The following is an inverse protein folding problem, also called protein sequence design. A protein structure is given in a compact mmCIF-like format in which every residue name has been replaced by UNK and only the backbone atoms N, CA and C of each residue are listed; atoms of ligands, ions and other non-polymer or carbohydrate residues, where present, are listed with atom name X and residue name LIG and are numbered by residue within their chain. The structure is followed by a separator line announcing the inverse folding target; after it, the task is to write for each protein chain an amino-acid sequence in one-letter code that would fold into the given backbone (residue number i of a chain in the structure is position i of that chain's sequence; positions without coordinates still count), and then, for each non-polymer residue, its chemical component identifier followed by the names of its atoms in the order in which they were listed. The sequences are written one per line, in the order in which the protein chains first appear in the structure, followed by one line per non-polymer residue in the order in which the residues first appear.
data_IF_873506100557
#
_entry.id   IF_873506100557
#
_cell.length_a   1.000
_cell.length_b   1.000
_cell.length_c   1.000
_cell.angle_alpha   90.00
_cell.angle_beta   90.00
_cell.angle_gamma   90.00
#
_symmetry.space_group_name_H-M   'P 1'
#
loop_
_entity.id
_entity.type
_entity.pdbx_description
1 polymer ?
2 water ?
#
# COMPACT_ATOMS: atom_id res chain seq x y z
N UNK A 22 12.61 15.20 -10.84
CA UNK A 22 13.58 15.89 -10.00
C UNK A 22 15.02 15.62 -10.43
N UNK A 23 15.94 15.60 -9.45
CA UNK A 23 17.38 15.50 -9.72
C UNK A 23 17.83 14.17 -10.33
N UNK A 24 17.09 13.09 -10.07
CA UNK A 24 17.58 11.73 -10.35
C UNK A 24 17.65 11.34 -11.82
N UNK A 25 18.76 10.70 -12.21
CA UNK A 25 18.94 10.24 -13.59
C UNK A 25 18.24 8.90 -13.79
N UNK A 26 18.04 8.52 -15.05
CA UNK A 26 17.56 7.17 -15.37
C UNK A 26 18.41 6.09 -14.73
N UNK A 27 19.72 6.28 -14.68
CA UNK A 27 20.59 5.27 -14.08
C UNK A 27 20.40 5.33 -12.56
N UNK A 28 20.09 6.52 -12.04
CA UNK A 28 19.97 6.71 -10.61
C UNK A 28 18.67 6.23 -10.01
N UNK A 29 17.63 6.05 -10.82
CA UNK A 29 16.39 5.53 -10.25
C UNK A 29 16.25 4.03 -10.39
N UNK A 30 17.18 3.41 -11.08
CA UNK A 30 17.13 1.95 -11.25
C UNK A 30 18.04 1.22 -10.27
N UNK A 31 19.29 1.68 -10.20
CA UNK A 31 20.23 1.18 -9.23
C UNK A 31 19.68 1.40 -7.82
N UNK A 32 19.39 2.66 -7.50
CA UNK A 32 18.90 3.00 -6.17
C UNK A 32 17.64 2.22 -5.77
N UNK A 33 16.76 1.94 -6.74
CA UNK A 33 15.50 1.25 -6.46
C UNK A 33 15.74 -0.24 -6.39
N UNK A 34 16.65 -0.72 -7.22
CA UNK A 34 17.07 -2.11 -7.13
C UNK A 34 17.66 -2.39 -5.73
N UNK A 35 18.57 -1.53 -5.29
CA UNK A 35 19.15 -1.66 -3.98
C UNK A 35 18.11 -1.60 -2.89
N UNK A 36 17.36 -0.50 -2.87
CA UNK A 36 16.31 -0.24 -1.88
C UNK A 36 15.29 -1.37 -1.85
N UNK A 37 14.93 -1.90 -3.01
CA UNK A 37 14.04 -3.03 -3.03
C UNK A 37 14.69 -4.28 -2.46
N UNK A 38 15.88 -4.64 -2.92
CA UNK A 38 16.49 -5.93 -2.53
C UNK A 38 16.92 -6.00 -1.06
N UNK A 39 17.24 -4.85 -0.47
CA UNK A 39 17.61 -4.84 0.93
C UNK A 39 16.40 -4.74 1.82
N UNK A 40 15.24 -5.06 1.29
CA UNK A 40 14.00 -4.96 2.04
C UNK A 40 13.33 -6.28 1.91
N UNK A 41 13.74 -7.00 0.86
CA UNK A 41 13.27 -8.35 0.62
C UNK A 41 14.07 -9.37 1.44
N UNK A 42 15.38 -9.32 1.34
CA UNK A 42 16.22 -10.26 2.10
C UNK A 42 16.00 -10.10 3.61
N UNK A 43 15.76 -8.86 4.04
CA UNK A 43 15.53 -8.53 5.45
C UNK A 43 14.15 -8.91 5.98
N UNK A 44 13.16 -8.94 5.08
CA UNK A 44 11.77 -9.25 5.45
C UNK A 44 11.21 -10.44 4.69
N UNK A 45 12.05 -11.29 4.13
CA UNK A 45 11.57 -12.42 3.34
C UNK A 45 10.53 -13.29 4.07
N UNK A 46 10.84 -13.73 5.30
CA UNK A 46 9.98 -14.69 6.03
C UNK A 46 8.60 -14.12 6.32
N UNK A 47 8.57 -12.83 6.64
CA UNK A 47 7.32 -12.13 6.90
C UNK A 47 6.48 -11.89 5.63
N UNK A 48 7.13 -11.73 4.48
CA UNK A 48 6.38 -11.60 3.25
C UNK A 48 5.94 -12.98 2.79
N UNK A 49 6.68 -14.01 3.20
CA UNK A 49 6.34 -15.37 2.84
C UNK A 49 4.97 -15.70 3.43
N UNK A 50 4.68 -15.13 4.60
CA UNK A 50 3.40 -15.38 5.26
C UNK A 50 2.37 -14.26 5.08
N UNK A 51 2.82 -13.04 4.80
CA UNK A 51 1.86 -11.94 4.73
C UNK A 51 1.84 -11.20 3.39
N UNK A 52 1.12 -11.75 2.39
CA UNK A 52 1.06 -11.16 1.05
C UNK A 52 0.71 -9.67 1.01
N UNK A 53 -0.20 -9.18 1.87
CA UNK A 53 -0.45 -7.72 1.93
C UNK A 53 0.79 -6.90 2.22
N UNK A 54 1.45 -7.20 3.33
CA UNK A 54 2.71 -6.54 3.68
C UNK A 54 3.69 -6.57 2.52
N UNK A 55 3.71 -7.69 1.81
CA UNK A 55 4.58 -7.82 0.64
C UNK A 55 4.07 -6.85 -0.42
N UNK A 56 2.76 -6.89 -0.65
CA UNK A 56 2.11 -6.03 -1.63
C UNK A 56 2.36 -4.56 -1.33
N UNK A 57 2.42 -4.21 -0.05
CA UNK A 57 2.61 -2.82 0.34
C UNK A 57 4.04 -2.35 0.09
N UNK A 58 5.00 -3.19 0.46
CA UNK A 58 6.41 -2.89 0.23
C UNK A 58 6.68 -2.66 -1.24
N UNK A 59 6.19 -3.57 -2.09
CA UNK A 59 6.19 -3.37 -3.54
C UNK A 59 5.59 -2.03 -3.97
N UNK A 60 4.36 -1.74 -3.54
CA UNK A 60 3.73 -0.46 -3.83
C UNK A 60 4.51 0.76 -3.29
N UNK A 61 5.11 0.60 -2.13
CA UNK A 61 5.80 1.70 -1.46
C UNK A 61 7.17 1.99 -2.11
N UNK A 62 7.79 0.94 -2.64
CA UNK A 62 9.11 1.08 -3.22
C UNK A 62 9.09 1.33 -4.73
N UNK A 63 8.29 0.54 -5.45
CA UNK A 63 8.19 0.62 -6.91
C UNK A 63 7.24 1.71 -7.36
N UNK A 64 6.15 1.88 -6.62
CA UNK A 64 5.12 2.85 -6.95
C UNK A 64 5.60 4.19 -7.46
N UNK A 65 6.45 4.89 -6.67
CA UNK A 65 7.03 6.18 -7.05
C UNK A 65 7.92 6.18 -8.31
N UNK A 66 8.44 5.03 -8.72
CA UNK A 66 9.31 5.00 -9.91
C UNK A 66 8.70 4.24 -11.10
N UNK A 67 7.38 4.06 -11.07
CA UNK A 67 6.66 3.33 -12.11
C UNK A 67 5.46 4.18 -12.63
N UNK A 68 5.32 4.28 -13.95
CA UNK A 68 4.23 5.05 -14.54
C UNK A 68 3.04 4.11 -14.71
N UNK A 69 2.37 3.79 -13.59
CA UNK A 69 1.36 2.73 -13.59
C UNK A 69 0.23 2.95 -14.60
N UNK A 70 -0.12 4.21 -14.84
CA UNK A 70 -1.22 4.55 -15.73
C UNK A 70 -0.79 4.48 -17.19
N UNK A 71 0.43 4.92 -17.47
CA UNK A 71 0.93 4.88 -18.82
C UNK A 71 1.08 3.44 -19.23
N UNK A 72 1.41 2.61 -18.26
CA UNK A 72 1.58 1.19 -18.50
C UNK A 72 0.23 0.53 -18.81
N UNK A 73 -0.80 0.92 -18.05
CA UNK A 73 -2.15 0.39 -18.27
C UNK A 73 -2.75 0.83 -19.61
N UNK A 74 -2.51 2.09 -19.96
CA UNK A 74 -3.03 2.65 -21.20
C UNK A 74 -2.40 1.98 -22.40
N UNK A 75 -1.24 1.37 -22.22
CA UNK A 75 -0.62 0.69 -23.34
C UNK A 75 -1.10 -0.76 -23.43
N UNK A 76 -1.41 -1.32 -22.28
CA UNK A 76 -1.96 -2.67 -22.24
C UNK A 76 -3.38 -2.69 -22.83
N UNK A 77 -4.33 -2.02 -22.19
CA UNK A 77 -5.55 -1.65 -22.89
C UNK A 77 -5.02 -0.77 -23.97
N UNK A 78 -5.59 -0.77 -25.15
CA UNK A 78 -5.13 0.26 -26.09
C UNK A 78 -5.62 1.60 -25.55
N UNK A 79 -5.09 2.69 -26.06
CA UNK A 79 -5.62 4.01 -25.74
C UNK A 79 -7.06 4.13 -26.26
N UNK A 80 -7.42 3.27 -27.21
CA UNK A 80 -8.78 3.18 -27.74
C UNK A 80 -9.74 2.64 -26.68
N UNK A 81 -9.29 1.63 -25.97
CA UNK A 81 -10.08 1.06 -24.89
C UNK A 81 -9.88 1.78 -23.55
N UNK A 82 -8.69 2.32 -23.31
CA UNK A 82 -8.46 3.08 -22.09
C UNK A 82 -9.36 4.33 -22.02
N UNK A 83 -9.83 4.78 -23.17
CA UNK A 83 -10.63 5.99 -23.26
C UNK A 83 -12.08 5.70 -22.99
N UNK A 84 -12.40 4.41 -22.92
CA UNK A 84 -13.76 3.92 -22.69
C UNK A 84 -13.80 3.29 -21.31
N UNK A 85 -12.72 3.50 -20.57
CA UNK A 85 -12.56 2.96 -19.24
C UNK A 85 -12.76 4.08 -18.21
N UNK A 86 -13.76 3.94 -17.33
CA UNK A 86 -13.94 4.91 -16.26
C UNK A 86 -12.77 4.81 -15.27
N UNK A 87 -12.64 5.80 -14.39
CA UNK A 87 -11.67 5.67 -13.31
C UNK A 87 -11.88 4.42 -12.46
N UNK A 88 -13.11 4.10 -12.09
CA UNK A 88 -13.35 2.89 -11.29
C UNK A 88 -12.72 1.69 -11.97
N UNK A 89 -13.08 1.49 -13.22
CA UNK A 89 -12.59 0.37 -14.03
C UNK A 89 -11.08 0.40 -14.17
N UNK A 90 -10.53 1.57 -14.47
CA UNK A 90 -9.10 1.71 -14.66
C UNK A 90 -8.37 1.39 -13.36
N UNK A 91 -9.00 1.68 -12.22
CA UNK A 91 -8.32 1.44 -10.95
C UNK A 91 -8.39 -0.02 -10.57
N UNK A 92 -9.48 -0.66 -10.95
CA UNK A 92 -9.64 -2.09 -10.69
C UNK A 92 -8.67 -2.91 -11.52
N UNK A 93 -8.49 -2.53 -12.77
CA UNK A 93 -7.50 -3.17 -13.62
C UNK A 93 -6.15 -3.20 -12.93
N UNK A 94 -5.69 -2.06 -12.39
CA UNK A 94 -4.35 -1.97 -11.80
C UNK A 94 -4.16 -2.81 -10.55
N UNK A 95 -5.15 -2.77 -9.67
CA UNK A 95 -5.11 -3.60 -8.48
C UNK A 95 -5.08 -5.07 -8.90
N UNK A 96 -6.04 -5.48 -9.72
CA UNK A 96 -6.04 -6.83 -10.28
C UNK A 96 -4.69 -7.30 -10.86
N UNK A 97 -4.13 -6.46 -11.73
CA UNK A 97 -2.83 -6.66 -12.38
C UNK A 97 -1.66 -6.87 -11.42
N UNK A 98 -1.47 -5.92 -10.52
CA UNK A 98 -0.33 -5.91 -9.61
C UNK A 98 -0.30 -7.13 -8.71
N UNK A 99 -1.48 -7.58 -8.30
CA UNK A 99 -1.59 -8.67 -7.36
C UNK A 99 -1.26 -9.99 -8.02
N UNK A 100 -1.73 -10.19 -9.25
CA UNK A 100 -1.38 -11.37 -10.03
C UNK A 100 0.11 -11.37 -10.32
N UNK A 101 0.64 -10.19 -10.64
CA UNK A 101 2.07 -10.06 -10.88
C UNK A 101 2.87 -10.57 -9.70
N UNK A 102 2.56 -10.12 -8.49
CA UNK A 102 3.28 -10.59 -7.30
C UNK A 102 2.87 -12.00 -6.89
N UNK A 103 1.65 -12.40 -7.25
CA UNK A 103 1.19 -13.76 -7.04
C UNK A 103 1.90 -14.78 -7.93
N UNK A 104 2.08 -14.44 -9.20
CA UNK A 104 2.76 -15.37 -10.10
C UNK A 104 4.24 -15.06 -10.33
N UNK A 105 4.70 -13.89 -9.88
CA UNK A 105 6.14 -13.55 -9.98
C UNK A 105 6.92 -13.27 -8.68
N UNK A 106 6.21 -12.95 -7.59
CA UNK A 106 6.84 -12.54 -6.35
C UNK A 106 7.72 -13.58 -5.69
N UNK A 107 7.40 -14.86 -5.88
CA UNK A 107 8.20 -15.89 -5.25
C UNK A 107 9.66 -15.82 -5.67
N UNK A 108 9.88 -15.81 -6.98
CA UNK A 108 11.23 -15.74 -7.55
C UNK A 108 12.05 -14.62 -6.93
N UNK A 109 11.36 -13.54 -6.53
CA UNK A 109 12.00 -12.39 -5.86
C UNK A 109 12.34 -12.72 -4.41
N UNK A 110 11.37 -13.25 -3.70
CA UNK A 110 11.58 -13.61 -2.33
C UNK A 110 12.73 -14.58 -2.29
N UNK A 111 12.80 -15.47 -3.28
CA UNK A 111 13.85 -16.49 -3.36
C UNK A 111 15.24 -15.93 -3.63
N UNK A 112 15.45 -14.65 -3.31
CA UNK A 112 16.70 -13.98 -3.64
C UNK A 112 17.74 -13.91 -2.53
N UNK A 113 18.45 -15.02 -2.37
CA UNK A 113 19.73 -15.06 -1.68
C UNK A 113 20.75 -14.97 -2.81
N UNK A 114 20.26 -14.54 -3.96
CA UNK A 114 21.10 -14.37 -5.13
C UNK A 114 21.68 -12.98 -5.23
N UNK A 115 22.86 -12.92 -5.83
CA UNK A 115 23.51 -11.65 -6.08
C UNK A 115 23.72 -11.59 -7.59
N UNK A 116 24.39 -10.55 -8.06
CA UNK A 116 24.64 -10.42 -9.49
C UNK A 116 23.79 -9.36 -10.16
N UNK A 117 23.74 -8.19 -9.54
CA UNK A 117 22.99 -7.09 -10.12
C UNK A 117 23.94 -6.01 -10.59
N UNK A 118 24.01 -5.88 -11.92
CA UNK A 118 24.79 -4.85 -12.61
C UNK A 118 23.87 -3.94 -13.39
N UNK A 119 23.73 -2.70 -12.95
CA UNK A 119 23.09 -1.67 -13.76
C UNK A 119 24.12 -1.12 -14.77
N UNK A 120 24.05 -1.60 -16.01
CA UNK A 120 24.96 -1.16 -17.09
C UNK A 120 24.83 0.33 -17.32
N UNK A 121 25.99 1.04 -17.37
CA UNK A 121 26.09 2.51 -17.44
C UNK A 121 25.23 3.06 -18.56
N UNK A 122 24.33 4.00 -18.23
CA UNK A 122 23.28 4.43 -19.17
C UNK A 122 23.84 5.29 -20.30
N UNK A 123 23.22 5.20 -21.47
CA UNK A 123 23.60 6.06 -22.59
C UNK A 123 23.09 7.49 -22.36
N UNK A 124 23.12 8.35 -23.39
CA UNK A 124 22.49 9.67 -23.28
C UNK A 124 20.98 9.57 -23.58
N UNK A 125 20.23 10.57 -23.15
CA UNK A 125 18.78 10.61 -23.33
C UNK A 125 18.31 11.85 -24.12
N UNK A 126 17.02 11.93 -24.45
CA UNK A 126 16.48 13.11 -25.17
C UNK A 126 15.66 14.04 -24.29
N UNK A 127 15.69 13.82 -22.98
CA UNK A 127 14.97 14.64 -22.03
C UNK A 127 13.53 14.19 -21.83
N UNK A 128 13.15 13.09 -22.45
CA UNK A 128 11.77 12.63 -22.41
C UNK A 128 11.71 11.11 -22.45
N UNK A 129 12.71 10.49 -23.08
CA UNK A 129 12.79 9.04 -23.18
C UNK A 129 14.19 8.55 -22.79
N UNK A 130 14.28 7.37 -22.19
CA UNK A 130 15.57 6.81 -21.79
C UNK A 130 15.55 5.29 -21.69
N UNK A 131 16.74 4.69 -21.69
CA UNK A 131 16.86 3.22 -21.65
C UNK A 131 18.03 2.75 -20.78
N UNK A 132 17.74 1.87 -19.82
CA UNK A 132 18.75 1.42 -18.87
C UNK A 132 18.85 -0.10 -18.80
N UNK A 133 20.03 -0.63 -19.11
CA UNK A 133 20.29 -2.05 -19.08
C UNK A 133 20.67 -2.56 -17.70
N UNK A 134 20.60 -3.87 -17.53
CA UNK A 134 20.85 -4.52 -16.24
C UNK A 134 21.19 -5.97 -16.51
N UNK A 135 22.28 -6.45 -15.93
CA UNK A 135 22.54 -7.89 -15.94
C UNK A 135 22.17 -8.49 -14.60
N UNK A 136 21.23 -9.44 -14.62
CA UNK A 136 20.99 -10.27 -13.46
C UNK A 136 21.84 -11.53 -13.61
N UNK A 137 22.99 -11.52 -12.92
CA UNK A 137 23.95 -12.63 -12.97
C UNK A 137 23.45 -13.74 -12.04
N UNK A 138 22.78 -14.72 -12.64
CA UNK A 138 21.96 -15.67 -11.91
C UNK A 138 22.59 -16.55 -10.86
N UNK A 139 21.79 -17.51 -10.40
CA UNK A 139 22.14 -18.43 -9.33
C UNK A 139 23.37 -19.29 -9.63
N UNK A 140 23.42 -19.86 -10.83
CA UNK A 140 24.50 -20.74 -11.24
C UNK A 140 25.65 -19.99 -11.90
N UNK A 141 25.31 -18.99 -12.71
CA UNK A 141 26.27 -18.31 -13.55
C UNK A 141 25.61 -17.91 -14.86
N UNK A 142 24.32 -18.19 -14.98
CA UNK A 142 23.55 -17.78 -16.15
C UNK A 142 23.17 -16.30 -16.04
N UNK A 143 23.58 -15.52 -17.04
CA UNK A 143 23.32 -14.07 -17.04
C UNK A 143 22.09 -13.75 -17.89
N UNK A 144 21.17 -12.97 -17.34
CA UNK A 144 19.95 -12.59 -18.05
C UNK A 144 19.93 -11.07 -18.28
N UNK A 145 19.74 -10.66 -19.56
CA UNK A 145 19.75 -9.23 -19.94
C UNK A 145 18.40 -8.54 -19.71
N UNK A 146 18.46 -7.31 -19.19
CA UNK A 146 17.26 -6.55 -18.86
C UNK A 146 17.40 -5.09 -19.30
N UNK A 147 16.39 -4.56 -20.00
CA UNK A 147 16.41 -3.19 -20.50
C UNK A 147 15.17 -2.44 -19.99
N UNK A 148 15.34 -1.39 -19.22
CA UNK A 148 14.20 -0.55 -18.84
C UNK A 148 14.00 0.61 -19.82
N UNK A 149 12.76 0.91 -20.13
CA UNK A 149 12.47 2.15 -20.81
C UNK A 149 11.80 3.06 -19.79
N UNK A 150 12.16 4.33 -19.82
CA UNK A 150 11.67 5.25 -18.82
C UNK A 150 11.17 6.53 -19.48
N UNK A 151 10.28 7.20 -18.78
CA UNK A 151 9.69 8.42 -19.27
C UNK A 151 9.96 9.51 -18.25
N UNK A 152 10.23 10.72 -18.74
CA UNK A 152 10.21 11.87 -17.87
C UNK A 152 8.78 12.37 -17.68
N UNK A 153 8.26 12.15 -16.47
CA UNK A 153 6.91 12.55 -16.12
C UNK A 153 6.97 13.78 -15.21
N UNK A 154 6.73 14.93 -15.81
CA UNK A 154 6.77 16.21 -15.12
C UNK A 154 8.04 16.35 -14.31
N UNK A 155 9.19 16.10 -14.94
CA UNK A 155 10.46 16.21 -14.25
C UNK A 155 11.05 14.92 -13.68
N UNK A 156 10.20 13.97 -13.30
CA UNK A 156 10.68 12.71 -12.71
C UNK A 156 10.77 11.55 -13.72
N UNK A 157 11.85 10.76 -13.65
CA UNK A 157 12.00 9.57 -14.51
C UNK A 157 11.36 8.33 -13.90
N UNK A 158 10.38 7.76 -14.60
CA UNK A 158 9.66 6.57 -14.12
C UNK A 158 9.71 5.47 -15.18
N UNK A 159 9.69 4.22 -14.75
CA UNK A 159 9.72 3.12 -15.70
C UNK A 159 8.39 2.98 -16.47
N UNK A 160 8.48 2.81 -17.79
CA UNK A 160 7.32 2.71 -18.66
C UNK A 160 7.19 1.30 -19.21
N UNK A 161 8.33 0.64 -19.41
CA UNK A 161 8.34 -0.74 -19.91
C UNK A 161 9.59 -1.50 -19.50
N UNK A 162 9.52 -2.84 -19.57
CA UNK A 162 10.74 -3.62 -19.36
C UNK A 162 10.83 -4.74 -20.38
N UNK A 163 12.03 -4.98 -20.85
CA UNK A 163 12.31 -6.08 -21.76
C UNK A 163 13.15 -7.08 -20.97
N UNK A 164 12.62 -8.28 -20.76
CA UNK A 164 13.33 -9.33 -20.03
C UNK A 164 13.61 -10.54 -20.91
N UNK A 165 14.89 -10.88 -21.09
CA UNK A 165 15.31 -11.94 -22.00
C UNK A 165 14.77 -11.84 -23.43
N UNK A 166 14.96 -10.67 -24.04
CA UNK A 166 14.43 -10.40 -25.37
C UNK A 166 12.92 -10.43 -25.49
N UNK A 167 12.22 -10.35 -24.35
CA UNK A 167 10.77 -10.32 -24.34
C UNK A 167 10.21 -9.00 -23.78
N UNK A 168 9.61 -8.22 -24.67
CA UNK A 168 8.92 -6.98 -24.31
C UNK A 168 7.74 -7.30 -23.38
N UNK A 169 7.87 -6.92 -22.12
CA UNK A 169 6.83 -7.24 -21.15
C UNK A 169 5.54 -6.48 -21.47
N UNK A 170 5.67 -5.20 -21.78
CA UNK A 170 4.53 -4.37 -22.12
C UNK A 170 3.75 -4.81 -23.35
N UNK A 171 4.43 -5.52 -24.24
CA UNK A 171 3.85 -6.05 -25.48
C UNK A 171 3.21 -7.42 -25.26
N UNK A 172 3.76 -8.16 -24.31
CA UNK A 172 3.24 -9.46 -23.95
C UNK A 172 1.84 -9.31 -23.39
N UNK A 173 1.71 -8.46 -22.38
CA UNK A 173 0.44 -8.26 -21.70
C UNK A 173 -0.55 -7.49 -22.54
N UNK A 174 -0.06 -6.82 -23.55
CA UNK A 174 -0.90 -6.03 -24.45
C UNK A 174 -1.65 -6.93 -25.42
N UNK A 175 -0.98 -7.99 -25.87
CA UNK A 175 -1.58 -8.91 -26.81
C UNK A 175 -2.52 -9.78 -26.02
N UNK A 176 -2.11 -10.04 -24.77
CA UNK A 176 -2.88 -10.86 -23.85
C UNK A 176 -4.23 -10.19 -23.51
N UNK A 177 -4.19 -8.86 -23.39
CA UNK A 177 -5.40 -8.09 -23.17
C UNK A 177 -6.29 -8.11 -24.42
N UNK A 178 -5.66 -8.13 -25.59
CA UNK A 178 -6.33 -8.03 -26.88
C UNK A 178 -7.01 -9.33 -27.31
N UNK A 179 -6.38 -10.46 -26.95
CA UNK A 179 -6.97 -11.77 -27.19
C UNK A 179 -8.19 -11.96 -26.30
N UNK A 180 -8.06 -11.57 -25.03
CA UNK A 180 -9.17 -11.58 -24.08
C UNK A 180 -10.29 -10.69 -24.56
N UNK A 181 -9.93 -9.51 -25.05
CA UNK A 181 -10.90 -8.61 -25.62
C UNK A 181 -11.60 -9.26 -26.80
N UNK A 182 -10.88 -10.07 -27.57
CA UNK A 182 -11.55 -10.85 -28.60
C UNK A 182 -12.50 -11.88 -28.00
N UNK A 183 -11.99 -12.67 -27.05
CA UNK A 183 -12.81 -13.70 -26.38
C UNK A 183 -14.05 -13.12 -25.70
N UNK A 184 -13.87 -12.07 -24.92
CA UNK A 184 -14.96 -11.53 -24.13
C UNK A 184 -15.82 -10.57 -24.94
N UNK A 185 -15.63 -10.58 -26.26
CA UNK A 185 -16.41 -9.75 -27.17
C UNK A 185 -16.34 -8.26 -26.88
N UNK A 186 -15.19 -7.82 -26.34
CA UNK A 186 -14.91 -6.43 -26.00
C UNK A 186 -15.64 -5.92 -24.77
N UNK A 187 -16.04 -6.84 -23.89
CA UNK A 187 -16.61 -6.45 -22.62
C UNK A 187 -15.45 -6.09 -21.72
N UNK A 188 -15.24 -4.79 -21.54
CA UNK A 188 -14.19 -4.27 -20.68
C UNK A 188 -14.31 -4.77 -19.27
N UNK A 189 -15.52 -4.81 -18.75
CA UNK A 189 -15.71 -5.29 -17.38
C UNK A 189 -15.24 -6.72 -17.22
N UNK A 190 -15.74 -7.62 -18.05
CA UNK A 190 -15.38 -9.03 -18.00
C UNK A 190 -13.88 -9.23 -18.22
N UNK A 191 -13.30 -8.42 -19.09
CA UNK A 191 -11.87 -8.53 -19.39
C UNK A 191 -11.04 -8.14 -18.15
N UNK A 192 -11.43 -7.04 -17.49
CA UNK A 192 -10.75 -6.60 -16.29
C UNK A 192 -10.94 -7.56 -15.11
N UNK A 193 -12.09 -8.24 -15.04
CA UNK A 193 -12.37 -9.13 -13.92
C UNK A 193 -11.65 -10.49 -13.99
N UNK A 194 -11.33 -10.96 -15.20
CA UNK A 194 -10.66 -12.23 -15.37
C UNK A 194 -9.18 -12.11 -15.69
N UNK A 195 -8.60 -10.98 -15.31
CA UNK A 195 -7.25 -10.61 -15.73
C UNK A 195 -6.16 -11.33 -14.95
N UNK A 196 -6.48 -11.77 -13.74
CA UNK A 196 -5.52 -12.51 -12.94
C UNK A 196 -5.03 -13.70 -13.74
N UNK A 197 -5.96 -14.60 -14.06
CA UNK A 197 -5.66 -15.78 -14.86
C UNK A 197 -5.19 -15.40 -16.25
N UNK A 198 -5.52 -14.19 -16.67
CA UNK A 198 -5.03 -13.69 -17.94
C UNK A 198 -3.56 -13.41 -17.81
N UNK A 199 -3.14 -12.99 -16.61
CA UNK A 199 -1.73 -12.71 -16.35
C UNK A 199 -0.97 -14.01 -16.16
N UNK A 200 -1.61 -14.96 -15.49
CA UNK A 200 -1.07 -16.31 -15.31
C UNK A 200 -0.81 -16.97 -16.68
N UNK A 201 -1.80 -16.91 -17.57
CA UNK A 201 -1.68 -17.44 -18.93
C UNK A 201 -0.47 -16.84 -19.67
N UNK A 202 -0.38 -15.51 -19.66
CA UNK A 202 0.67 -14.76 -20.37
C UNK A 202 2.10 -15.10 -19.92
N UNK A 203 2.24 -15.81 -18.79
CA UNK A 203 3.56 -16.26 -18.32
C UNK A 203 4.14 -17.35 -19.24
N UNK A 204 3.41 -18.45 -19.38
CA UNK A 204 3.78 -19.54 -20.28
C UNK A 204 3.42 -19.17 -21.71
N UNK B 22 14.07 3.72 17.93
CA UNK B 22 14.79 4.53 16.93
C UNK B 22 15.12 5.95 17.40
N UNK B 23 15.39 6.80 16.42
CA UNK B 23 15.71 8.20 16.67
C UNK B 23 14.48 8.99 17.15
N UNK B 24 13.45 8.30 17.66
CA UNK B 24 12.16 8.92 17.93
C UNK B 24 11.50 8.57 19.27
N UNK B 25 11.31 9.59 20.09
CA UNK B 25 10.52 9.50 21.31
C UNK B 25 9.07 9.43 20.90
N UNK B 26 8.18 9.06 21.84
CA UNK B 26 6.74 9.01 21.57
C UNK B 26 6.16 10.35 21.11
N UNK B 27 6.81 11.45 21.49
CA UNK B 27 6.35 12.77 21.09
C UNK B 27 6.68 13.00 19.61
N UNK B 28 7.92 12.73 19.22
CA UNK B 28 8.37 12.97 17.86
C UNK B 28 7.60 12.11 16.86
N UNK B 29 7.21 10.91 17.31
CA UNK B 29 6.44 9.98 16.48
C UNK B 29 5.07 10.56 16.10
N UNK B 30 4.35 11.09 17.08
CA UNK B 30 3.00 11.63 16.86
C UNK B 30 2.94 12.89 16.00
N UNK B 31 3.88 13.80 16.18
CA UNK B 31 3.87 15.03 15.40
C UNK B 31 4.48 14.79 14.02
N UNK B 32 5.69 14.24 13.97
CA UNK B 32 6.38 14.06 12.68
C UNK B 32 5.59 13.17 11.72
N UNK B 33 4.72 12.32 12.27
CA UNK B 33 3.80 11.55 11.46
C UNK B 33 2.63 12.43 11.10
N UNK B 34 2.21 13.26 12.05
CA UNK B 34 1.12 14.19 11.80
C UNK B 34 1.49 15.18 10.70
N UNK B 35 2.71 15.72 10.78
CA UNK B 35 3.20 16.61 9.75
C UNK B 35 3.30 15.89 8.42
N UNK B 36 3.71 14.62 8.49
CA UNK B 36 3.98 13.80 7.32
C UNK B 36 2.67 13.52 6.62
N UNK B 37 1.74 12.96 7.38
CA UNK B 37 0.40 12.68 6.90
C UNK B 37 -0.24 13.90 6.23
N UNK B 38 -0.25 15.02 6.94
CA UNK B 38 -0.97 16.21 6.49
C UNK B 38 -0.39 16.88 5.25
N UNK B 39 0.91 17.14 5.25
CA UNK B 39 1.55 17.72 4.08
C UNK B 39 1.45 16.85 2.83
N UNK B 40 0.83 15.68 2.98
CA UNK B 40 0.63 14.76 1.87
C UNK B 40 -0.84 14.78 1.49
N UNK B 41 -1.68 14.99 2.50
CA UNK B 41 -3.14 15.00 2.31
C UNK B 41 -3.56 16.32 1.66
N UNK B 42 -2.87 17.39 2.06
CA UNK B 42 -3.07 18.73 1.50
C UNK B 42 -2.63 18.77 0.03
N UNK B 43 -1.52 18.12 -0.27
CA UNK B 43 -0.91 18.17 -1.60
C UNK B 43 -1.61 17.26 -2.62
N UNK B 44 -2.12 16.12 -2.17
CA UNK B 44 -2.68 15.13 -3.09
C UNK B 44 -4.16 14.91 -2.88
N UNK B 45 -4.83 15.86 -2.23
CA UNK B 45 -6.26 15.76 -1.96
C UNK B 45 -7.10 15.36 -3.16
N UNK B 46 -6.83 15.99 -4.30
CA UNK B 46 -7.64 15.81 -5.51
C UNK B 46 -7.50 14.44 -6.15
N UNK B 47 -6.30 13.87 -6.06
CA UNK B 47 -6.03 12.51 -6.53
C UNK B 47 -6.61 11.48 -5.55
N UNK B 48 -6.69 11.84 -4.28
CA UNK B 48 -7.26 10.95 -3.30
C UNK B 48 -8.78 10.96 -3.39
N UNK B 49 -9.35 12.09 -3.78
CA UNK B 49 -10.79 12.19 -3.90
C UNK B 49 -11.27 11.36 -5.07
N UNK B 50 -10.39 11.15 -6.04
CA UNK B 50 -10.76 10.32 -7.18
C UNK B 50 -10.11 8.93 -7.19
N UNK B 51 -9.15 8.69 -6.31
CA UNK B 51 -8.43 7.41 -6.33
C UNK B 51 -8.21 6.79 -4.93
N UNK B 52 -9.27 6.18 -4.38
CA UNK B 52 -9.24 5.53 -3.06
C UNK B 52 -8.06 4.57 -2.82
N UNK B 53 -7.50 3.93 -3.86
CA UNK B 53 -6.32 3.10 -3.66
C UNK B 53 -5.00 3.87 -3.54
N UNK B 54 -4.89 5.00 -4.24
CA UNK B 54 -3.73 5.85 -4.08
C UNK B 54 -3.77 6.48 -2.69
N UNK B 55 -4.97 6.69 -2.18
CA UNK B 55 -5.19 7.27 -0.86
C UNK B 55 -4.76 6.22 0.12
N UNK B 56 -5.45 5.09 0.10
CA UNK B 56 -5.13 3.92 0.91
C UNK B 56 -3.64 3.59 0.95
N UNK B 57 -2.95 3.66 -0.19
CA UNK B 57 -1.53 3.36 -0.20
C UNK B 57 -0.69 4.37 0.61
N UNK B 58 -1.10 5.64 0.60
CA UNK B 58 -0.42 6.71 1.35
C UNK B 58 -0.68 6.61 2.84
N UNK B 59 -1.94 6.35 3.19
CA UNK B 59 -2.31 6.15 4.58
C UNK B 59 -1.49 5.01 5.16
N UNK B 60 -1.31 3.94 4.39
CA UNK B 60 -0.52 2.79 4.82
C UNK B 60 0.98 3.05 4.91
N UNK B 61 1.49 3.79 3.94
CA UNK B 61 2.90 4.08 3.87
C UNK B 61 3.27 4.97 5.06
N UNK B 62 2.31 5.72 5.56
CA UNK B 62 2.55 6.73 6.59
C UNK B 62 2.19 6.23 7.99
N UNK B 63 1.05 5.56 8.12
CA UNK B 63 0.57 5.09 9.42
C UNK B 63 1.10 3.71 9.81
N UNK B 64 1.13 2.79 8.86
CA UNK B 64 1.64 1.45 9.10
C UNK B 64 2.93 1.33 9.91
N UNK B 65 3.98 2.09 9.51
CA UNK B 65 5.24 2.01 10.24
C UNK B 65 5.19 2.50 11.69
N UNK B 66 4.13 3.21 12.08
CA UNK B 66 4.02 3.73 13.44
C UNK B 66 2.72 3.34 14.14
N UNK B 67 2.06 2.30 13.63
CA UNK B 67 0.81 1.79 14.16
C UNK B 67 0.91 0.26 14.33
N UNK B 68 0.76 -0.24 15.56
CA UNK B 68 0.86 -1.69 15.83
C UNK B 68 -0.40 -2.43 15.36
N UNK B 69 -0.41 -2.77 14.07
CA UNK B 69 -1.52 -3.43 13.40
C UNK B 69 -2.05 -4.68 14.11
N UNK B 70 -1.16 -5.64 14.35
CA UNK B 70 -1.58 -6.90 14.92
C UNK B 70 -1.99 -6.74 16.38
N UNK B 71 -1.29 -5.87 17.09
CA UNK B 71 -1.67 -5.56 18.46
C UNK B 71 -3.07 -4.97 18.50
N UNK B 72 -3.38 -4.10 17.54
CA UNK B 72 -4.66 -3.46 17.50
C UNK B 72 -5.76 -4.47 17.25
N UNK B 73 -5.52 -5.38 16.29
CA UNK B 73 -6.47 -6.42 15.91
C UNK B 73 -6.67 -7.51 16.97
N UNK B 74 -5.57 -7.94 17.58
CA UNK B 74 -5.62 -8.91 18.67
C UNK B 74 -6.45 -8.44 19.85
N UNK B 75 -6.66 -7.13 19.95
CA UNK B 75 -7.34 -6.57 21.09
C UNK B 75 -8.83 -6.32 20.80
N UNK B 76 -9.14 -5.93 19.56
CA UNK B 76 -10.51 -5.86 19.05
C UNK B 76 -11.21 -7.23 19.09
N UNK B 77 -10.62 -8.23 18.45
CA UNK B 77 -10.97 -9.62 18.76
C UNK B 77 -10.39 -9.79 20.15
N UNK B 78 -10.94 -10.64 20.98
CA UNK B 78 -10.25 -10.89 22.25
C UNK B 78 -9.03 -11.75 21.87
N UNK B 79 -8.10 -11.92 22.81
CA UNK B 79 -7.06 -12.94 22.65
C UNK B 79 -7.73 -14.31 22.56
N UNK B 80 -8.92 -14.43 23.12
CA UNK B 80 -9.72 -15.65 23.00
C UNK B 80 -9.89 -16.00 21.52
N UNK B 81 -10.55 -15.11 20.79
CA UNK B 81 -10.82 -15.28 19.35
C UNK B 81 -9.59 -15.09 18.46
N UNK B 82 -8.67 -14.24 18.90
CA UNK B 82 -7.49 -13.96 18.09
C UNK B 82 -6.62 -15.21 17.98
N UNK B 83 -6.79 -16.13 18.92
CA UNK B 83 -5.99 -17.33 18.97
C UNK B 83 -6.57 -18.43 18.10
N UNK B 84 -7.81 -18.23 17.66
CA UNK B 84 -8.51 -19.21 16.84
C UNK B 84 -8.63 -18.65 15.44
N UNK B 85 -7.79 -17.68 15.15
CA UNK B 85 -7.79 -17.03 13.85
C UNK B 85 -6.51 -17.36 13.09
N UNK B 86 -6.65 -17.86 11.87
CA UNK B 86 -5.49 -18.14 11.04
C UNK B 86 -4.91 -16.83 10.56
N UNK B 87 -3.64 -16.83 10.20
CA UNK B 87 -3.10 -15.65 9.54
C UNK B 87 -3.98 -15.12 8.40
N UNK B 88 -4.55 -15.98 7.58
CA UNK B 88 -5.39 -15.51 6.46
C UNK B 88 -6.51 -14.64 6.96
N UNK B 89 -7.23 -15.15 7.95
CA UNK B 89 -8.33 -14.45 8.58
C UNK B 89 -7.88 -13.16 9.24
N UNK B 90 -6.82 -13.25 10.05
CA UNK B 90 -6.24 -12.05 10.66
C UNK B 90 -5.89 -11.02 9.61
N UNK B 91 -5.30 -11.46 8.52
CA UNK B 91 -4.83 -10.53 7.50
C UNK B 91 -5.99 -10.00 6.72
N UNK B 92 -7.06 -10.79 6.70
CA UNK B 92 -8.25 -10.37 5.99
C UNK B 92 -8.92 -9.32 6.85
N UNK B 93 -9.03 -9.61 8.14
CA UNK B 93 -9.62 -8.67 9.07
C UNK B 93 -9.04 -7.27 8.96
N UNK B 94 -7.74 -7.13 9.07
CA UNK B 94 -7.09 -5.81 9.03
C UNK B 94 -7.38 -5.03 7.75
N UNK B 95 -7.21 -5.70 6.62
CA UNK B 95 -7.56 -5.13 5.34
C UNK B 95 -9.01 -4.58 5.37
N UNK B 96 -9.98 -5.45 5.61
CA UNK B 96 -11.37 -5.01 5.80
C UNK B 96 -11.55 -3.84 6.80
N UNK B 97 -10.88 -3.91 7.94
CA UNK B 97 -10.94 -2.89 8.97
C UNK B 97 -10.43 -1.55 8.45
N UNK B 98 -9.16 -1.53 8.05
CA UNK B 98 -8.49 -0.33 7.56
C UNK B 98 -9.32 0.33 6.47
N UNK B 99 -9.91 -0.49 5.61
CA UNK B 99 -10.64 0.01 4.45
C UNK B 99 -12.01 0.64 4.73
N UNK B 100 -12.77 0.11 5.67
CA UNK B 100 -14.03 0.75 6.06
C UNK B 100 -13.67 2.03 6.81
N UNK B 101 -12.52 2.01 7.48
CA UNK B 101 -12.10 3.16 8.26
C UNK B 101 -11.94 4.36 7.36
N UNK B 102 -11.11 4.26 6.33
CA UNK B 102 -10.94 5.38 5.40
C UNK B 102 -12.16 5.62 4.51
N UNK B 103 -13.05 4.64 4.44
CA UNK B 103 -14.32 4.79 3.75
C UNK B 103 -15.24 5.78 4.49
N UNK B 104 -15.26 5.66 5.81
CA UNK B 104 -16.24 6.36 6.63
C UNK B 104 -15.65 7.56 7.37
N UNK B 105 -14.33 7.70 7.29
CA UNK B 105 -13.60 8.80 7.96
C UNK B 105 -12.64 9.53 7.04
N UNK B 106 -12.36 8.96 5.88
CA UNK B 106 -11.37 9.53 4.98
C UNK B 106 -11.71 10.93 4.52
N UNK B 107 -13.00 11.15 4.23
CA UNK B 107 -13.46 12.45 3.78
C UNK B 107 -12.98 13.54 4.72
N UNK B 108 -13.32 13.40 6.00
CA UNK B 108 -12.90 14.32 7.06
C UNK B 108 -11.42 14.72 7.04
N UNK B 109 -10.56 13.77 6.68
CA UNK B 109 -9.13 14.03 6.59
C UNK B 109 -8.82 14.81 5.33
N UNK B 110 -9.47 14.45 4.25
CA UNK B 110 -9.32 15.11 2.97
C UNK B 110 -9.71 16.57 3.12
N UNK B 111 -10.87 16.83 3.71
CA UNK B 111 -11.37 18.20 3.82
C UNK B 111 -10.73 18.94 5.01
N UNK B 112 -9.67 18.34 5.54
CA UNK B 112 -8.90 18.96 6.59
C UNK B 112 -7.69 19.69 6.03
N UNK B 113 -7.96 20.81 5.38
CA UNK B 113 -6.93 21.81 5.14
C UNK B 113 -6.93 22.72 6.36
N UNK B 114 -7.94 22.55 7.22
CA UNK B 114 -8.03 23.19 8.54
C UNK B 114 -6.74 23.12 9.34
N UNK B 115 -6.66 23.93 10.38
CA UNK B 115 -5.40 24.14 11.07
C UNK B 115 -5.51 23.92 12.57
N UNK B 116 -4.41 24.13 13.28
CA UNK B 116 -4.39 24.04 14.72
C UNK B 116 -4.00 22.66 15.18
N UNK B 117 -2.78 22.25 14.86
CA UNK B 117 -2.30 20.97 15.35
C UNK B 117 -1.30 21.10 16.47
N UNK B 118 -1.82 20.86 17.67
CA UNK B 118 -1.01 20.91 18.86
C UNK B 118 -0.76 19.51 19.39
N UNK B 119 0.50 19.12 19.37
CA UNK B 119 0.94 17.93 20.06
C UNK B 119 1.45 18.35 21.44
N UNK B 120 0.63 18.11 22.49
CA UNK B 120 1.06 18.33 23.88
C UNK B 120 2.44 17.73 24.17
N UNK B 121 3.24 18.37 25.05
CA UNK B 121 4.53 17.80 25.44
C UNK B 121 4.30 16.54 26.30
N UNK B 122 4.72 15.38 25.80
CA UNK B 122 4.42 14.10 26.45
C UNK B 122 5.00 14.05 27.86
N UNK B 123 4.24 13.47 28.79
CA UNK B 123 4.75 13.20 30.14
C UNK B 123 5.83 12.12 30.10
N UNK B 124 6.23 11.59 31.25
CA UNK B 124 7.26 10.55 31.21
C UNK B 124 6.62 9.18 30.90
N UNK B 125 7.45 8.24 30.46
CA UNK B 125 6.99 6.90 30.09
C UNK B 125 7.70 5.84 30.92
N UNK B 126 7.28 4.59 30.80
CA UNK B 126 7.94 3.49 31.51
C UNK B 126 8.84 2.70 30.57
N UNK B 127 9.12 3.26 29.40
CA UNK B 127 9.94 2.61 28.40
C UNK B 127 9.23 1.46 27.70
N UNK B 128 7.93 1.34 27.92
CA UNK B 128 7.19 0.23 27.35
C UNK B 128 5.82 0.71 26.91
N UNK B 129 5.20 1.54 27.73
CA UNK B 129 3.94 2.21 27.38
C UNK B 129 4.20 3.72 27.48
N UNK B 130 3.30 4.53 26.95
CA UNK B 130 3.49 5.98 26.91
C UNK B 130 2.23 6.64 26.40
N UNK B 131 1.98 7.86 26.83
CA UNK B 131 0.78 8.60 26.44
C UNK B 131 1.18 9.81 25.62
N UNK B 132 0.37 10.19 24.64
CA UNK B 132 0.53 11.50 23.98
C UNK B 132 -0.80 12.20 23.75
N UNK B 133 -0.91 13.42 24.26
CA UNK B 133 -2.12 14.23 24.09
C UNK B 133 -2.08 15.09 22.84
N UNK B 134 -3.22 15.63 22.45
CA UNK B 134 -3.32 16.41 21.21
C UNK B 134 -4.61 17.23 21.24
N UNK B 135 -4.52 18.47 20.77
CA UNK B 135 -5.70 19.32 20.65
C UNK B 135 -5.89 19.72 19.19
N UNK B 136 -7.13 19.65 18.73
CA UNK B 136 -7.46 19.96 17.33
C UNK B 136 -8.55 21.04 17.27
N UNK B 137 -8.17 22.22 16.74
CA UNK B 137 -9.10 23.30 16.40
C UNK B 137 -9.72 23.04 15.03
N UNK B 138 -10.88 22.39 15.04
CA UNK B 138 -11.47 21.89 13.80
C UNK B 138 -12.10 22.91 12.86
N UNK B 139 -13.34 22.62 12.46
CA UNK B 139 -14.03 23.39 11.45
C UNK B 139 -14.63 24.71 11.94
N UNK B 140 -14.07 25.27 13.01
CA UNK B 140 -14.47 26.61 13.51
C UNK B 140 -13.50 27.24 14.52
N UNK B 141 -13.36 26.60 15.68
CA UNK B 141 -12.59 27.13 16.78
C UNK B 141 -12.84 26.24 17.99
N UNK B 142 -13.64 25.19 17.77
CA UNK B 142 -13.85 24.17 18.78
C UNK B 142 -12.60 23.29 18.90
N UNK B 143 -12.05 23.24 20.12
CA UNK B 143 -10.88 22.41 20.40
C UNK B 143 -11.30 21.01 20.84
N UNK B 144 -10.73 20.01 20.18
CA UNK B 144 -11.04 18.61 20.48
C UNK B 144 -9.76 17.91 21.00
N UNK B 145 -9.90 17.15 22.09
CA UNK B 145 -8.77 16.47 22.74
C UNK B 145 -8.58 15.03 22.24
N UNK B 146 -7.32 14.61 22.17
CA UNK B 146 -6.98 13.28 21.65
C UNK B 146 -5.79 12.69 22.41
N UNK B 147 -6.01 11.59 23.13
CA UNK B 147 -4.89 10.90 23.76
C UNK B 147 -4.45 9.68 22.93
N UNK B 148 -3.16 9.63 22.59
CA UNK B 148 -2.58 8.44 21.95
C UNK B 148 -1.94 7.55 23.01
N UNK B 149 -2.20 6.25 22.91
CA UNK B 149 -1.46 5.30 23.71
C UNK B 149 -0.45 4.65 22.77
N UNK B 150 0.81 4.63 23.17
CA UNK B 150 1.83 4.02 22.35
C UNK B 150 2.44 2.85 23.11
N UNK B 151 3.21 2.03 22.42
CA UNK B 151 3.79 0.87 23.06
C UNK B 151 5.13 0.65 22.40
N UNK B 152 6.08 0.11 23.16
CA UNK B 152 7.42 -0.07 22.61
C UNK B 152 7.65 -1.47 22.05
N UNK B 153 7.74 -1.55 20.71
CA UNK B 153 7.90 -2.81 19.99
C UNK B 153 9.29 -2.90 19.39
N UNK B 154 10.21 -3.52 20.11
CA UNK B 154 11.57 -3.67 19.62
C UNK B 154 12.24 -2.32 19.46
N UNK B 155 12.19 -1.53 20.54
CA UNK B 155 12.80 -0.21 20.54
C UNK B 155 12.11 0.75 19.58
N UNK B 156 10.84 0.50 19.31
CA UNK B 156 10.08 1.37 18.42
C UNK B 156 8.73 1.73 19.01
N UNK B 157 8.47 3.02 19.16
CA UNK B 157 7.18 3.44 19.70
C UNK B 157 6.11 3.38 18.62
N UNK B 158 5.05 2.62 18.87
CA UNK B 158 3.96 2.51 17.92
C UNK B 158 2.63 2.75 18.61
N UNK B 159 1.70 3.38 17.91
CA UNK B 159 0.39 3.67 18.45
C UNK B 159 -0.46 2.41 18.58
N UNK B 160 -1.03 2.21 19.77
CA UNK B 160 -1.79 1.01 20.12
C UNK B 160 -3.27 1.31 20.31
N UNK B 161 -3.56 2.47 20.90
CA UNK B 161 -4.93 2.92 21.01
C UNK B 161 -4.99 4.42 20.89
N UNK B 162 -6.19 4.95 20.68
CA UNK B 162 -6.42 6.39 20.76
C UNK B 162 -7.73 6.65 21.47
N UNK B 163 -7.75 7.66 22.34
CA UNK B 163 -8.99 8.14 22.91
C UNK B 163 -9.40 9.42 22.19
N UNK B 164 -10.57 9.40 21.54
CA UNK B 164 -11.06 10.56 20.80
C UNK B 164 -12.34 11.12 21.43
N UNK B 165 -12.32 12.42 21.76
CA UNK B 165 -13.42 13.11 22.46
C UNK B 165 -13.93 12.32 23.66
N UNK B 166 -12.98 11.74 24.41
CA UNK B 166 -13.28 10.89 25.55
C UNK B 166 -13.97 9.60 25.17
N UNK B 167 -13.89 9.21 23.89
CA UNK B 167 -14.36 7.89 23.45
C UNK B 167 -13.18 6.98 23.14
N UNK B 168 -12.98 5.97 23.98
CA UNK B 168 -11.97 4.96 23.73
C UNK B 168 -12.28 4.24 22.41
N UNK B 169 -11.51 4.56 21.38
CA UNK B 169 -11.73 3.98 20.06
C UNK B 169 -11.50 2.46 20.08
N UNK B 170 -10.39 2.03 20.67
CA UNK B 170 -10.05 0.61 20.77
C UNK B 170 -11.08 -0.25 21.49
N UNK B 171 -11.75 0.34 22.49
CA UNK B 171 -12.82 -0.34 23.23
C UNK B 171 -14.13 -0.26 22.46
N UNK B 172 -14.26 0.73 21.60
CA UNK B 172 -15.47 0.91 20.79
C UNK B 172 -15.61 -0.22 19.78
N UNK B 173 -14.53 -0.50 19.07
CA UNK B 173 -14.54 -1.50 18.03
C UNK B 173 -14.51 -2.90 18.59
N UNK B 174 -13.99 -3.01 19.81
CA UNK B 174 -13.96 -4.26 20.53
C UNK B 174 -15.37 -4.74 20.88
N UNK B 175 -16.23 -3.82 21.34
CA UNK B 175 -17.60 -4.16 21.75
C UNK B 175 -18.48 -4.40 20.54
N UNK B 176 -18.03 -3.92 19.39
CA UNK B 176 -18.70 -4.14 18.12
C UNK B 176 -18.38 -5.55 17.59
N UNK B 177 -17.13 -5.98 17.77
CA UNK B 177 -16.72 -7.31 17.39
C UNK B 177 -17.42 -8.32 18.29
N UNK B 178 -17.54 -7.96 19.57
CA UNK B 178 -18.19 -8.81 20.56
C UNK B 178 -19.70 -8.95 20.30
N UNK B 179 -20.33 -7.83 19.99
CA UNK B 179 -21.75 -7.81 19.66
C UNK B 179 -22.00 -8.67 18.41
N UNK B 180 -21.22 -8.42 17.36
CA UNK B 180 -21.38 -9.15 16.09
C UNK B 180 -21.25 -10.65 16.28
N UNK B 181 -20.12 -11.06 16.86
CA UNK B 181 -19.87 -12.47 17.18
C UNK B 181 -21.01 -13.13 17.97
N UNK B 182 -21.73 -12.37 18.79
CA UNK B 182 -22.92 -12.89 19.47
C UNK B 182 -23.95 -13.21 18.42
N UNK B 183 -24.28 -12.19 17.64
CA UNK B 183 -25.26 -12.31 16.58
C UNK B 183 -24.92 -13.41 15.57
N UNK B 184 -23.62 -13.63 15.33
CA UNK B 184 -23.16 -14.63 14.37
C UNK B 184 -22.74 -15.96 14.99
N UNK B 185 -23.17 -16.22 16.23
CA UNK B 185 -22.85 -17.47 16.90
C UNK B 185 -21.36 -17.77 16.86
N UNK B 186 -20.57 -16.70 16.87
CA UNK B 186 -19.12 -16.77 16.89
C UNK B 186 -18.46 -17.35 15.61
N UNK B 187 -19.05 -17.09 14.44
CA UNK B 187 -18.36 -17.41 13.18
C UNK B 187 -17.46 -16.26 12.77
N UNK B 188 -16.16 -16.52 12.82
CA UNK B 188 -15.17 -15.50 12.52
C UNK B 188 -15.30 -15.01 11.10
N UNK B 189 -15.49 -15.92 10.17
CA UNK B 189 -15.56 -15.53 8.77
C UNK B 189 -16.78 -14.67 8.48
N UNK B 190 -17.91 -14.93 9.10
CA UNK B 190 -19.06 -14.05 8.89
C UNK B 190 -18.79 -12.69 9.52
N UNK B 191 -18.15 -12.69 10.68
CA UNK B 191 -17.89 -11.45 11.37
C UNK B 191 -16.80 -10.66 10.64
N UNK B 192 -15.83 -11.37 10.08
CA UNK B 192 -14.73 -10.71 9.41
C UNK B 192 -15.15 -10.24 8.02
N UNK B 193 -16.01 -11.01 7.36
CA UNK B 193 -16.46 -10.68 5.99
C UNK B 193 -17.63 -9.68 5.98
N UNK B 194 -18.09 -9.29 7.17
CA UNK B 194 -19.17 -8.34 7.28
C UNK B 194 -18.79 -7.21 8.22
N UNK B 195 -17.48 -6.98 8.34
CA UNK B 195 -16.93 -6.07 9.33
C UNK B 195 -16.98 -4.59 8.92
N UNK B 196 -16.97 -4.35 7.61
CA UNK B 196 -17.08 -2.97 7.14
C UNK B 196 -18.43 -2.40 7.55
N UNK B 197 -19.46 -3.23 7.45
CA UNK B 197 -20.81 -2.82 7.78
C UNK B 197 -20.96 -2.67 9.29
N UNK B 198 -20.00 -3.23 10.01
CA UNK B 198 -20.01 -3.19 11.47
C UNK B 198 -19.32 -1.91 11.92
N UNK B 199 -18.31 -1.48 11.17
CA UNK B 199 -17.64 -0.22 11.48
C UNK B 199 -18.59 0.95 11.16
N UNK B 200 -19.48 0.73 10.20
CA UNK B 200 -20.50 1.72 9.86
C UNK B 200 -21.42 1.98 11.07
N UNK B 201 -21.86 0.89 11.71
CA UNK B 201 -22.73 0.97 12.88
C UNK B 201 -22.00 1.60 14.06
N UNK B 202 -20.71 1.33 14.18
CA UNK B 202 -19.88 1.87 15.28
C UNK B 202 -19.56 3.38 15.15
N UNK B 203 -20.25 4.08 14.25
CA UNK B 203 -20.23 5.54 14.25
C UNK B 203 -21.16 5.97 15.36
N UNK B 204 -22.31 5.28 15.41
CA UNK B 204 -23.39 5.55 16.32
C UNK B 204 -23.29 4.67 17.56
#
# INVERSE_FOLDING_TARGET
XISILRRGLLVLLAAFPLLALAVQTPHEVVQSTTNELLGDLKANKEQYKSNPNAFYDSLNRILGPVVDADGISRSIMTVKYSRKATPEQMQRFQENFKRSLMQFYGNALLEYNNQGITVDPAKADDGKRASVGMKVTGNNGAVYPVQYTLENIGGEWKVRNVIVNGINIGKLFRDQFADAMQRNGNDLDKTIDGWAGEVAKAKQAADNSPEKSVKLEHHHHHH
XISILRRGLLVLLAAFPLLALAVQTPHEVVQSTTNELLGDLKANKEQYKSNPNAFYDSLNRILGPVVDADGISRSIMTVKYSRKATPEQMQRFQENFKRSLMQFYGNALLEYNNQGITVDPAKADDGKRASVGMKVTGNNGAVYPVQYTLENIGGEWKVRNVIVNGINIGKLFRDQFADAMQRNGNDLDKTIDGWAGEVAKAKQAADNSPEKSVKLEHHHHHH
#
